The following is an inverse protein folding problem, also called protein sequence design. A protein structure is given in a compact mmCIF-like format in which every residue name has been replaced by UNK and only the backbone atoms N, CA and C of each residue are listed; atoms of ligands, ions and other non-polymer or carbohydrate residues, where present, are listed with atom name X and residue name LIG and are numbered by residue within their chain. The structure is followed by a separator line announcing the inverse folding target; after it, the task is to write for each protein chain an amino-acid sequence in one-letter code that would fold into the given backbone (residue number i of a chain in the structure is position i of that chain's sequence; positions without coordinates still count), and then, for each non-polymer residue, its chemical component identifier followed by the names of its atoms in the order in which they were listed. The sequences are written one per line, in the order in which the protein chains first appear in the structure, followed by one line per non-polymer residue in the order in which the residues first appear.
data_IF_045225979612
#
_entry.id   IF_045225979612
#
_cell.length_a   1.000
_cell.length_b   1.000
_cell.length_c   1.000
_cell.angle_alpha   90.00
_cell.angle_beta   90.00
_cell.angle_gamma   90.00
#
_symmetry.space_group_name_H-M   'P 1'
#
loop_
_entity.id
_entity.type
_entity.pdbx_description
1 polymer ?
#
# COMPACT_ATOMS: atom_id res chain seq x y z
N UNK A 1 8.28 8.91 -70.66
CA UNK A 1 7.43 8.31 -69.87
C UNK A 1 8.28 7.47 -68.42
N UNK A 2 7.93 8.37 -67.50
CA UNK A 2 8.58 7.68 -65.39
C UNK A 2 7.39 7.09 -64.88
N UNK A 3 8.00 5.93 -64.87
CA UNK A 3 7.24 5.11 -64.37
C UNK A 3 7.39 5.31 -62.33
N UNK A 4 6.13 5.77 -62.10
CA UNK A 4 6.10 6.10 -60.48
C UNK A 4 6.15 3.92 -60.18
N UNK A 5 7.15 4.36 -59.42
CA UNK A 5 7.31 2.70 -58.24
C UNK A 5 6.88 3.14 -57.10
N UNK A 6 5.48 2.42 -57.22
CA UNK A 6 4.65 2.72 -55.48
C UNK A 6 5.49 1.67 -54.35
N UNK A 7 5.90 2.43 -53.05
CA UNK A 7 5.96 2.24 -52.28
C UNK A 7 4.74 1.92 -51.45
N UNK A 8 4.86 0.62 -51.29
CA UNK A 8 3.81 -0.07 -50.07
C UNK A 8 4.48 0.04 -48.83
N UNK A 9 4.41 1.03 -48.14
CA UNK A 9 4.19 1.16 -46.52
C UNK A 9 3.68 -0.05 -46.34
N UNK A 10 4.37 -1.27 -45.78
CA UNK A 10 4.01 -1.56 -44.74
C UNK A 10 3.51 -1.01 -43.12
N UNK A 11 2.35 -1.04 -43.09
CA UNK A 11 2.12 -0.58 -41.68
C UNK A 11 2.11 -1.94 -41.09
N UNK A 12 3.27 -2.10 -40.00
CA UNK A 12 3.19 -3.08 -38.94
C UNK A 12 2.39 -2.63 -37.55
N UNK A 13 1.73 -2.62 -37.92
CA UNK A 13 1.18 -2.84 -36.61
C UNK A 13 1.87 -3.66 -35.15
N UNK A 14 2.12 -3.06 -34.46
CA UNK A 14 2.85 -3.28 -33.42
C UNK A 14 1.62 -3.43 -32.55
N UNK A 15 1.20 -4.71 -32.03
CA UNK A 15 0.04 -5.12 -31.20
C UNK A 15 1.30 -4.86 -29.51
N UNK A 16 1.44 -3.55 -28.99
CA UNK A 16 1.75 -3.90 -28.18
C UNK A 16 0.83 -4.38 -27.12
N UNK A 17 0.85 -5.34 -26.57
CA UNK A 17 0.42 -5.83 -25.32
C UNK A 17 0.01 -4.80 -24.27
N UNK A 18 -1.93 -4.84 -24.31
CA UNK A 18 -2.57 -3.94 -23.86
C UNK A 18 -1.90 -4.70 -22.26
N UNK A 19 -0.81 -3.91 -21.66
CA UNK A 19 -0.61 -4.20 -20.25
C UNK A 19 -1.52 -3.33 -19.81
N UNK A 20 -2.25 -4.03 -18.55
CA UNK A 20 -3.36 -3.22 -17.64
C UNK A 20 -2.54 -2.38 -17.07
N UNK A 21 -1.92 -0.96 -17.17
CA UNK A 21 -1.32 0.03 -16.69
C UNK A 21 -1.99 0.44 -15.45
N UNK A 22 -1.48 -0.33 -14.69
CA UNK A 22 -2.22 -0.36 -13.19
C UNK A 22 -2.55 1.69 -13.20
N UNK A 23 -3.77 1.87 -12.68
CA UNK A 23 -3.84 3.32 -13.17
C UNK A 23 -2.58 3.98 -11.52
N UNK A 24 -1.70 5.11 -12.81
CA UNK A 24 -1.24 6.16 -11.53
C UNK A 24 -1.81 6.15 -9.88
N UNK A 25 -1.18 6.50 -9.15
CA UNK A 25 -1.55 7.22 -7.87
C UNK A 25 -1.77 8.51 -8.12
N UNK A 26 -3.25 9.68 -7.82
CA UNK A 26 -3.70 10.35 -8.43
C UNK A 26 -2.88 11.50 -8.17
N UNK A 27 -1.80 12.74 -8.92
CA UNK A 27 -1.07 13.40 -8.59
C UNK A 27 -1.56 14.57 -7.86
N UNK A 28 -0.47 14.39 -6.61
CA UNK A 28 -0.63 15.18 -5.41
C UNK A 28 -0.99 14.37 -3.78
N UNK A 29 -1.45 12.69 -4.17
CA UNK A 29 -1.97 12.13 -3.10
C UNK A 29 -0.64 12.03 -2.04
N UNK A 30 0.19 11.56 -2.61
CA UNK A 30 1.27 11.45 -2.09
C UNK A 30 1.89 12.63 -0.93
N UNK A 31 2.05 13.67 -2.05
CA UNK A 31 2.78 15.27 -1.62
C UNK A 31 1.76 15.62 -0.48
N UNK A 32 0.31 15.54 -0.51
CA UNK A 32 -0.79 15.85 0.59
C UNK A 32 -0.43 15.50 1.96
N UNK A 33 -0.14 13.92 1.43
CA UNK A 33 0.03 12.62 2.62
C UNK A 33 1.56 13.13 3.78
N UNK A 34 2.74 14.08 2.52
CA UNK A 34 3.75 13.47 3.35
C UNK A 34 3.66 15.38 4.23
N UNK A 35 3.61 16.70 3.08
CA UNK A 35 3.02 17.95 3.42
C UNK A 35 2.32 18.21 4.88
N UNK A 36 0.91 17.44 4.70
CA UNK A 36 -0.16 17.75 5.76
C UNK A 36 -0.04 16.85 6.78
N UNK A 37 0.37 15.69 7.03
CA UNK A 37 0.27 14.75 7.78
C UNK A 37 -1.10 14.11 7.74
N UNK A 38 -1.63 13.88 6.48
CA UNK A 38 -2.79 12.80 6.33
C UNK A 38 -2.99 13.24 5.32
N UNK A 39 -4.20 11.95 4.95
CA UNK A 39 -5.05 12.23 3.34
C UNK A 39 -5.93 10.92 3.49
N UNK A 40 -7.10 11.22 4.76
CA UNK A 40 -7.88 10.31 4.95
C UNK A 40 -8.76 10.43 3.67
N UNK A 41 -9.10 8.99 3.58
CA UNK A 41 -9.77 8.17 1.76
C UNK A 41 -9.32 8.51 0.93
N UNK A 42 -8.05 9.31 1.01
CA UNK A 42 -6.99 8.89 -0.20
C UNK A 42 -6.82 7.50 -1.31
N UNK A 43 -6.64 7.49 -2.61
CA UNK A 43 -6.11 6.88 -3.25
C UNK A 43 -4.72 6.59 -3.16
N UNK A 44 -3.93 5.64 -2.30
CA UNK A 44 -2.71 5.74 -2.86
C UNK A 44 -2.01 4.27 -3.11
N UNK A 45 -3.57 3.81 -3.49
CA UNK A 45 -2.88 2.50 -4.35
C UNK A 45 -1.53 1.98 -4.77
N UNK A 46 0.02 1.30 -4.43
CA UNK A 46 1.08 0.82 -4.92
C UNK A 46 2.03 2.14 -4.52
N UNK A 47 1.73 3.47 -4.15
CA UNK A 47 2.26 4.13 -3.80
C UNK A 47 3.72 3.71 -3.36
N UNK A 48 4.91 4.85 -3.23
CA UNK A 48 5.61 4.65 -3.19
C UNK A 48 6.23 5.23 -1.58
N UNK A 49 5.82 4.62 -0.45
CA UNK A 49 6.17 5.05 0.73
C UNK A 49 7.23 4.78 1.49
N UNK A 50 8.14 4.20 1.11
CA UNK A 50 9.66 3.20 1.35
C UNK A 50 10.08 4.40 2.46
N UNK A 51 10.01 3.80 3.61
CA UNK A 51 10.28 5.14 4.91
C UNK A 51 10.05 6.09 5.03
N UNK A 52 8.60 6.65 4.95
CA UNK A 52 8.23 7.92 5.01
C UNK A 52 8.15 8.18 6.38
N UNK A 53 7.87 9.22 6.88
CA UNK A 53 7.90 9.64 7.92
C UNK A 53 5.99 10.03 8.41
N UNK A 54 5.47 9.21 8.57
CA UNK A 54 4.05 8.99 9.05
C UNK A 54 3.36 9.10 10.26
N UNK A 55 4.14 9.81 11.21
CA UNK A 55 3.71 9.76 12.90
C UNK A 55 3.02 10.47 13.12
N UNK A 56 1.61 9.55 13.73
CA UNK A 56 0.61 10.13 14.37
C UNK A 56 -0.27 10.71 12.65
N UNK A 57 -0.06 10.19 11.52
CA UNK A 57 -0.83 10.66 10.44
C UNK A 57 -2.19 10.02 10.48
N UNK A 58 -2.98 11.12 9.79
CA UNK A 58 -4.86 10.77 9.64
C UNK A 58 -4.46 10.09 8.15
N UNK A 59 -4.82 8.80 8.20
CA UNK A 59 -4.77 7.82 7.34
C UNK A 59 -6.22 7.28 7.26
N UNK A 60 -7.06 7.50 7.67
CA UNK A 60 -8.65 7.01 7.80
C UNK A 60 -9.22 6.76 6.55
N UNK A 61 -9.76 5.33 6.41
CA UNK A 61 -9.96 4.94 5.34
C UNK A 61 -9.21 4.72 4.27
N UNK A 62 -7.99 5.21 4.14
CA UNK A 62 -7.30 5.35 2.78
C UNK A 62 -7.03 4.20 2.04
N UNK A 63 -7.15 3.74 0.95
CA UNK A 63 -6.45 2.67 0.08
C UNK A 63 -5.08 2.66 -0.39
N UNK A 64 -4.68 2.03 0.24
CA UNK A 64 -2.75 1.69 0.38
C UNK A 64 -2.67 0.57 -0.09
N UNK A 65 -3.45 -0.20 -0.56
CA UNK A 65 -3.75 -1.58 -1.12
C UNK A 65 -2.32 -1.94 -2.48
N UNK A 66 -1.39 -2.95 -1.99
CA UNK A 66 -0.29 -2.93 -2.97
C UNK A 66 1.00 -2.20 -2.78
N UNK A 67 0.36 -0.90 -1.92
CA UNK A 67 1.68 0.27 -1.68
C UNK A 67 3.13 -0.30 -1.20
N UNK A 68 4.42 0.46 -0.89
CA UNK A 68 5.36 0.35 -0.62
C UNK A 68 5.40 1.15 0.93
N UNK A 69 5.62 0.87 2.17
CA UNK A 69 5.08 1.10 3.02
C UNK A 69 6.89 0.54 4.19
N UNK A 70 7.84 0.10 3.27
CA UNK A 70 9.00 -0.62 3.76
C UNK A 70 9.65 0.53 4.55
N UNK A 71 9.84 -0.22 5.95
CA UNK A 71 10.66 0.82 6.46
C UNK A 71 9.90 2.53 7.20
N UNK A 72 8.42 2.50 6.80
CA UNK A 72 7.83 3.26 6.97
C UNK A 72 7.67 3.54 8.37
N UNK A 73 7.34 4.91 9.21
CA UNK A 73 7.39 5.22 10.63
C UNK A 73 5.66 5.45 10.42
N UNK A 74 4.66 4.51 10.84
CA UNK A 74 3.88 4.96 11.04
C UNK A 74 3.28 4.91 12.80
N UNK A 75 4.24 5.22 13.32
CA UNK A 75 3.84 5.37 15.09
C UNK A 75 2.94 6.53 15.44
N UNK A 76 1.96 5.56 16.04
CA UNK A 76 0.28 6.80 16.56
C UNK A 76 -0.47 7.12 15.25
N UNK A 77 0.13 6.61 14.08
CA UNK A 77 -0.97 6.77 12.69
C UNK A 77 -2.59 6.36 13.34
N UNK A 78 -3.39 6.80 12.63
CA UNK A 78 -4.89 6.60 12.92
C UNK A 78 -5.24 6.14 11.20
N UNK A 79 -5.19 4.74 10.81
CA UNK A 79 -5.44 3.60 10.02
C UNK A 79 -7.11 3.44 9.69
N UNK A 80 -7.44 3.31 10.98
CA UNK A 80 -9.17 2.84 10.80
C UNK A 80 -9.36 2.51 9.38
N UNK A 81 -10.42 1.86 9.11
CA UNK A 81 -10.73 1.36 8.10
C UNK A 81 -10.10 1.31 6.84
N UNK A 82 -8.29 1.53 6.89
CA UNK A 82 -8.16 1.87 6.04
C UNK A 82 -7.35 -0.02 4.85
N UNK A 83 -7.20 0.15 3.75
CA UNK A 83 -6.88 -0.87 2.71
C UNK A 83 -5.96 -0.92 2.66
N UNK A 84 -5.08 -1.96 3.66
CA UNK A 84 -3.57 -2.01 3.27
C UNK A 84 -3.64 -4.00 2.77
N UNK A 85 -4.75 -4.45 1.64
CA UNK A 85 -4.38 -5.72 1.04
C UNK A 85 -3.34 -5.66 0.34
N UNK A 86 -2.68 -6.61 0.53
CA UNK A 86 -0.99 -7.06 -0.35
C UNK A 86 -0.16 -5.84 0.00
N UNK A 87 0.21 -4.74 0.58
CA UNK A 87 0.62 -3.54 0.92
C UNK A 87 1.77 -4.40 1.54
N UNK A 88 3.19 -3.85 1.23
CA UNK A 88 4.82 -4.15 1.85
C UNK A 88 4.83 -3.16 3.08
N UNK A 89 4.67 -3.96 4.17
CA UNK A 89 5.05 -3.49 5.60
C UNK A 89 6.26 -4.00 6.22
N UNK A 90 7.15 -4.82 5.10
CA UNK A 90 8.10 -5.11 5.82
C UNK A 90 9.07 -4.08 6.86
N UNK A 91 9.31 -4.47 7.81
CA UNK A 91 10.10 -3.19 9.11
C UNK A 91 9.48 -1.93 9.34
N UNK A 92 8.33 -1.62 8.82
CA UNK A 92 7.68 -0.67 9.60
C UNK A 92 7.37 -0.54 10.79
N UNK A 93 6.90 0.37 11.56
CA UNK A 93 6.98 0.34 12.49
C UNK A 93 5.34 1.58 12.89
N UNK A 94 4.42 0.89 13.72
CA UNK A 94 3.19 0.69 13.99
C UNK A 94 2.75 0.92 15.27
N UNK A 95 3.48 0.91 16.00
CA UNK A 95 3.60 1.30 17.58
C UNK A 95 2.48 2.63 17.80
N UNK A 96 1.44 2.21 18.77
CA UNK A 96 0.61 2.42 19.00
C UNK A 96 -0.43 2.90 17.87
N UNK A 97 -0.50 2.51 16.90
CA UNK A 97 -1.00 2.80 15.79
C UNK A 97 -2.85 1.90 15.55
N UNK A 98 -4.02 2.96 15.33
CA UNK A 98 -5.02 2.36 15.08
C UNK A 98 -5.24 2.04 13.86
N UNK A 99 -5.22 0.65 13.80
CA UNK A 99 -5.51 -0.47 13.04
C UNK A 99 -7.55 -0.88 12.62
N UNK A 100 -8.13 -0.01 13.37
CA UNK A 100 -9.51 -0.59 13.67
C UNK A 100 -10.54 -0.90 11.90
N UNK A 101 -10.96 -1.67 11.77
CA UNK A 101 -11.47 -2.42 10.79
C UNK A 101 -10.46 -2.24 9.46
N UNK A 102 -9.08 -2.55 9.54
CA UNK A 102 -8.08 -2.23 8.79
C UNK A 102 -7.92 -3.70 8.29
N UNK A 103 -7.93 -3.46 6.46
CA UNK A 103 -7.61 -4.45 5.42
C UNK A 103 -6.14 -4.98 5.62
N UNK A 104 -5.89 -6.20 6.17
CA UNK A 104 -4.32 -6.50 5.88
C UNK A 104 -4.45 -8.08 5.18
N UNK A 105 -4.87 -7.85 4.32
CA UNK A 105 -4.88 -9.45 3.94
C UNK A 105 -4.03 -9.56 3.04
N UNK A 106 -3.17 -10.59 3.12
CA UNK A 106 -2.07 -10.99 2.22
C UNK A 106 -0.91 -9.86 2.17
N UNK A 107 -1.61 -9.27 3.27
CA UNK A 107 -0.15 -7.98 3.91
C UNK A 107 1.35 -8.37 4.46
N UNK A 108 2.52 -8.06 3.65
CA UNK A 108 3.84 -8.37 4.24
C UNK A 108 4.13 -7.46 5.65
N UNK A 109 4.08 -8.26 6.45
CA UNK A 109 4.74 -7.58 7.94
C UNK A 109 5.71 -8.24 8.35
N UNK A 110 6.53 -8.75 7.43
CA UNK A 110 7.45 -9.12 8.04
C UNK A 110 9.03 -8.36 8.98
N UNK A 111 9.27 -8.77 10.23
CA UNK A 111 10.00 -7.83 10.69
C UNK A 111 9.85 -6.17 11.01
N UNK A 112 8.57 -6.27 10.97
CA UNK A 112 7.34 -5.38 11.60
C UNK A 112 7.26 -4.88 12.84
N UNK A 113 7.34 -3.85 13.70
CA UNK A 113 7.46 -3.25 14.68
C UNK A 113 5.41 -2.85 15.15
N UNK A 114 4.74 -3.60 15.81
CA UNK A 114 3.33 -3.21 16.07
C UNK A 114 3.24 -3.85 17.09
N UNK A 115 3.64 -2.62 18.34
CA UNK A 115 3.91 -2.99 19.85
C UNK A 115 2.52 -1.84 20.20
N UNK A 116 1.53 -2.46 20.81
CA UNK A 116 0.62 -1.57 21.45
C UNK A 116 -0.45 -1.26 20.45
N UNK A 117 -0.40 -1.41 19.25
CA UNK A 117 -1.72 -1.27 17.88
C UNK A 117 -3.15 -2.12 18.69
N UNK A 118 -3.57 -0.77 18.61
CA UNK A 118 -5.61 -0.84 18.90
C UNK A 118 -5.98 -1.83 17.24
N UNK A 119 -6.02 -2.52 17.75
CA UNK A 119 -6.73 -3.76 16.28
C UNK A 119 -7.97 -4.73 16.50
N UNK A 120 -8.96 -4.31 16.34
CA UNK A 120 -9.95 -4.54 16.61
C UNK A 120 -11.03 -4.83 14.88
N UNK A 121 -11.13 -5.91 14.97
CA UNK A 121 -11.97 -6.26 13.66
C UNK A 121 -10.80 -6.03 12.39
N UNK A 122 -9.64 -6.54 12.53
CA UNK A 122 -8.71 -6.73 11.59
C UNK A 122 -8.83 -7.80 10.84
N UNK A 123 -9.14 -7.71 9.08
CA UNK A 123 -8.36 -8.59 8.96
C UNK A 123 -7.41 -9.30 7.90
N UNK A 124 -6.96 -10.31 8.61
CA UNK A 124 -5.14 -10.99 8.31
C UNK A 124 -5.09 -12.03 7.54
N UNK A 125 -5.93 -12.35 6.70
CA UNK A 125 -5.97 -13.67 6.19
C UNK A 125 -4.85 -13.83 5.22
N UNK A 126 -3.80 -14.09 4.90
CA UNK A 126 -2.67 -15.22 4.35
C UNK A 126 -1.88 -13.67 4.27
N UNK A 127 -1.77 -12.78 5.65
CA UNK A 127 -0.45 -12.39 6.00
C UNK A 127 0.83 -12.86 6.49
N UNK A 128 1.86 -12.09 6.21
CA UNK A 128 3.13 -12.50 6.47
C UNK A 128 3.71 -12.16 7.65
N UNK A 129 4.27 -12.49 8.68
CA UNK A 129 4.70 -11.50 10.10
C UNK A 129 5.89 -12.24 10.65
N UNK A 130 6.50 -12.88 9.96
CA UNK A 130 7.74 -13.98 10.57
C UNK A 130 8.88 -12.70 11.03
N UNK A 131 9.40 -12.17 12.60
CA UNK A 131 10.16 -11.44 12.80
C UNK A 131 9.52 -10.44 13.38
N UNK A 132 8.17 -10.02 13.34
CA UNK A 132 7.55 -8.97 13.76
C UNK A 132 6.76 -9.02 15.21
N UNK A 133 7.20 -8.46 16.06
CA UNK A 133 7.13 -8.03 17.39
C UNK A 133 5.54 -7.48 17.56
N UNK A 134 4.46 -7.99 18.00
CA UNK A 134 3.34 -7.89 17.95
C UNK A 134 2.70 -7.92 19.36
N UNK A 135 3.96 -7.30 20.75
CA UNK A 135 3.71 -7.41 21.69
C UNK A 135 2.76 -6.09 21.96
N UNK A 136 1.80 -6.62 23.12
CA UNK A 136 0.54 -5.37 23.00
C UNK A 136 -0.32 -5.51 22.42
N UNK A 137 -0.28 -5.73 21.14
CA UNK A 137 -1.44 -5.42 19.62
C UNK A 137 -2.01 -6.66 20.26
N UNK A 138 -3.68 -6.27 19.79
CA UNK A 138 -5.16 -7.06 19.75
C UNK A 138 -4.93 -7.81 18.56
N UNK A 139 -3.27 -7.54 17.63
CA UNK A 139 -3.87 -8.33 16.35
C UNK A 139 -3.74 -9.74 16.20
N UNK A 140 -5.50 -10.53 16.53
CA UNK A 140 -4.64 -11.90 16.32
C UNK A 140 -4.59 -12.29 14.69
N UNK A 141 -3.30 -13.05 14.79
CA UNK A 141 -2.82 -14.25 13.42
C UNK A 141 -3.11 -15.59 13.92
N UNK A 142 -4.22 -15.31 12.57
CA UNK A 142 -4.31 -16.75 12.43
C UNK A 142 -5.64 -17.79 13.00
N UNK A 143 -6.82 -17.95 11.91
CA UNK A 143 -7.25 -18.51 12.11
C UNK A 143 -8.01 -19.72 11.00
N UNK A 144 -6.68 -19.98 10.37
CA UNK A 144 -7.16 -21.02 9.51
C UNK A 144 -6.36 -22.15 9.64
N UNK A 145 -6.63 -22.97 10.38
CA UNK A 145 -6.42 -24.63 10.33
C UNK A 145 -6.41 -25.35 9.41
#
# INVERSE_FOLDING_TARGET
MVALRGHRLSLLLLLVPLQVLAAPVPPGAVERLLEHGGCPGCDLRRAALTEAHLIGADLRQVDLREADLRGANLEGADLSGALLSGADLRGATLTNADLTDVDLRRADLRDAVVINAFSPRVQTQGIRYVGADLTGSDLIIGGDH
#
